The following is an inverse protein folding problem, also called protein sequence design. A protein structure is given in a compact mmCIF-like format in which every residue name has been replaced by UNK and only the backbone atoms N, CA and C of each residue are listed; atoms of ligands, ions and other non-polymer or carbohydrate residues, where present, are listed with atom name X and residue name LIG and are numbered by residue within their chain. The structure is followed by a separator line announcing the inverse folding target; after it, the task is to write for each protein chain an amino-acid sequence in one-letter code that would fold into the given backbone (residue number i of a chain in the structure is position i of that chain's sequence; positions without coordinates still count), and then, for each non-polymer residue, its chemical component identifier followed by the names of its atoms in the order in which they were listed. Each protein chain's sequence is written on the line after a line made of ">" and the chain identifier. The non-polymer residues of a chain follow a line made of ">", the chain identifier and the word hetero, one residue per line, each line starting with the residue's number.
data_IF_635581726183
#
_entry.id   IF_635581726183
#
_cell.length_a   1.000
_cell.length_b   1.000
_cell.length_c   1.000
_cell.angle_alpha   90.00
_cell.angle_beta   90.00
_cell.angle_gamma   90.00
#
_symmetry.space_group_name_H-M   'P 1'
#
loop_
_entity.id
_entity.type
_entity.pdbx_description
1 polymer ?
#
# COMPACT_ATOMS: atom_id res chain seq x y z
N UNK A 1 17.67 -14.96 23.32
CA UNK A 1 16.36 -14.26 23.49
C UNK A 1 16.30 -13.10 22.72
N UNK A 2 16.06 -12.88 21.33
CA UNK A 2 16.40 -11.65 20.82
C UNK A 2 16.14 -10.16 21.44
N UNK A 3 16.32 -9.42 21.89
CA UNK A 3 16.47 -7.96 22.19
C UNK A 3 15.74 -6.86 21.46
N UNK A 4 13.98 -7.15 21.44
CA UNK A 4 13.59 -6.29 20.95
C UNK A 4 13.63 -5.09 21.27
N UNK A 5 13.78 -4.03 20.40
CA UNK A 5 13.96 -2.76 19.84
C UNK A 5 12.70 -2.42 19.44
N UNK A 6 12.06 -0.69 19.89
CA UNK A 6 11.23 -0.22 18.87
C UNK A 6 11.76 0.20 17.65
N UNK A 7 11.23 0.61 16.65
CA UNK A 7 11.38 0.49 15.17
C UNK A 7 11.42 2.14 15.20
N UNK A 8 10.65 2.81 15.90
CA UNK A 8 11.11 4.59 15.77
C UNK A 8 12.32 4.82 16.19
N UNK A 9 12.16 4.86 17.66
CA UNK A 9 13.58 5.52 17.90
C UNK A 9 14.91 4.40 18.55
N UNK A 10 14.53 3.15 18.25
CA UNK A 10 15.51 2.18 19.13
C UNK A 10 15.67 1.78 20.00
N UNK A 11 15.19 2.37 21.31
CA UNK A 11 14.81 1.79 22.32
C UNK A 11 14.50 0.43 22.66
N UNK A 12 15.14 -0.35 23.95
CA UNK A 12 14.58 -1.45 24.24
C UNK A 12 13.16 -1.70 24.72
N UNK A 13 12.49 -2.42 23.87
CA UNK A 13 11.30 -2.79 24.55
C UNK A 13 11.15 -3.55 26.03
N UNK A 14 10.84 -2.85 26.94
CA UNK A 14 10.56 -3.51 27.89
C UNK A 14 9.07 -3.35 28.58
N UNK A 15 8.83 -4.40 29.51
CA UNK A 15 7.28 -4.40 30.01
C UNK A 15 6.78 -3.45 30.47
N UNK A 16 7.07 -2.54 30.75
CA UNK A 16 6.99 -0.99 30.92
C UNK A 16 6.52 -0.14 30.18
N UNK A 17 7.42 -0.47 28.58
CA UNK A 17 6.85 0.64 27.43
C UNK A 17 6.34 0.24 26.40
N UNK A 18 6.42 -0.83 26.52
CA UNK A 18 5.85 -2.11 25.28
C UNK A 18 4.37 -1.75 25.40
N UNK A 19 3.48 -1.58 24.31
CA UNK A 19 2.27 -1.59 23.83
C UNK A 19 1.57 -3.31 23.53
N UNK A 20 0.68 -3.91 24.11
CA UNK A 20 -0.06 -4.79 23.86
C UNK A 20 -0.94 -4.87 22.99
N UNK A 21 -1.22 -5.52 21.85
CA UNK A 21 -1.80 -5.47 20.55
C UNK A 21 -2.78 -6.21 20.48
N UNK A 22 -2.79 -7.47 21.07
CA UNK A 22 -3.77 -8.22 20.97
C UNK A 22 -3.86 -9.24 21.85
N UNK A 23 -4.50 -10.65 22.33
CA UNK A 23 -4.40 -11.83 22.74
C UNK A 23 -5.20 -12.50 22.24
N UNK A 24 -5.03 -13.40 21.45
CA UNK A 24 -5.51 -14.67 21.06
C UNK A 24 -6.29 -15.41 21.64
N UNK A 25 -7.12 -17.07 21.19
CA UNK A 25 -8.27 -16.90 21.62
C UNK A 25 -7.64 -17.94 22.71
N UNK A 26 -6.36 -18.73 22.62
CA UNK A 26 -5.40 -19.48 23.04
C UNK A 26 -4.65 -18.36 24.10
N UNK A 27 -4.97 -17.27 24.72
CA UNK A 27 -4.22 -16.50 25.61
C UNK A 27 -2.77 -16.27 24.92
N UNK A 28 -2.01 -16.31 24.01
CA UNK A 28 -0.95 -15.56 23.37
C UNK A 28 -1.21 -14.49 23.21
N UNK A 29 -0.35 -13.43 24.02
CA UNK A 29 -0.01 -12.02 23.58
C UNK A 29 0.43 -11.93 22.47
N UNK A 30 0.57 -10.57 22.03
CA UNK A 30 0.85 -10.12 20.86
C UNK A 30 1.14 -8.48 21.12
N UNK A 31 2.23 -8.02 21.02
CA UNK A 31 2.66 -6.68 21.18
C UNK A 31 2.78 -6.08 20.06
N UNK A 32 3.29 -4.65 19.66
CA UNK A 32 3.82 -4.17 19.03
C UNK A 32 5.36 -3.84 19.10
N UNK A 33 5.70 -3.34 17.98
CA UNK A 33 7.21 -3.03 17.88
C UNK A 33 7.38 -1.82 17.87
N UNK A 34 6.84 -1.17 18.74
CA UNK A 34 6.87 0.49 18.62
C UNK A 34 6.36 1.03 20.34
N UNK A 35 7.49 1.65 21.28
CA UNK A 35 7.22 2.27 22.84
C UNK A 35 6.08 2.85 22.60
N UNK A 36 5.55 2.93 23.82
CA UNK A 36 4.71 4.05 24.25
C UNK A 36 4.56 5.76 24.09
N UNK A 37 5.90 5.55 24.24
CA UNK A 37 6.46 7.54 23.87
C UNK A 37 6.10 7.32 22.41
N UNK A 38 6.44 6.60 21.50
CA UNK A 38 6.37 6.91 20.27
C UNK A 38 4.77 6.97 19.80
N UNK A 39 3.66 6.12 20.25
CA UNK A 39 2.47 5.22 19.91
C UNK A 39 2.19 6.61 20.12
N UNK A 40 2.19 7.53 21.20
CA UNK A 40 2.12 9.24 21.64
C UNK A 40 2.05 10.15 21.36
N UNK A 41 3.56 10.12 20.70
CA UNK A 41 3.81 11.53 19.93
C UNK A 41 3.28 11.25 18.04
N UNK A 42 3.51 9.82 17.56
CA UNK A 42 2.05 9.52 16.50
C UNK A 42 0.78 10.25 16.68
N UNK A 43 0.86 9.59 17.61
CA UNK A 43 -1.03 10.07 17.79
C UNK A 43 -1.34 11.62 18.13
N UNK A 44 -0.38 12.40 18.73
CA UNK A 44 -0.59 13.46 18.65
C UNK A 44 -0.02 14.16 17.48
N UNK A 45 0.81 13.99 16.69
CA UNK A 45 0.88 14.65 15.25
C UNK A 45 0.00 13.93 14.22
N UNK A 46 -0.34 13.01 14.29
CA UNK A 46 -1.77 13.05 12.94
C UNK A 46 -2.77 13.69 14.12
N UNK A 47 -3.38 14.10 15.30
CA UNK A 47 -4.37 14.80 15.67
C UNK A 47 -3.88 15.98 15.09
N UNK A 48 -3.02 16.55 15.28
CA UNK A 48 -2.44 18.31 14.98
C UNK A 48 -2.34 18.29 13.57
N UNK A 49 -2.44 17.43 12.93
CA UNK A 49 -2.58 17.21 11.24
C UNK A 49 -3.84 17.54 10.71
N UNK A 50 -4.47 16.77 11.46
CA UNK A 50 -6.16 16.41 10.92
C UNK A 50 -6.68 17.72 11.31
N UNK A 51 -6.45 18.24 12.25
CA UNK A 51 -6.93 20.06 12.98
C UNK A 51 -6.48 21.27 11.94
N UNK A 52 -5.30 20.65 10.96
CA UNK A 52 -4.64 21.84 10.17
C UNK A 52 -5.33 21.40 9.37
N UNK A 53 -5.37 20.13 8.72
CA UNK A 53 -6.22 19.83 7.31
C UNK A 53 -7.29 19.16 7.14
N UNK A 54 -8.74 19.89 7.46
CA UNK A 54 -9.63 18.99 7.68
C UNK A 54 -10.03 17.58 6.29
N UNK A 55 -10.64 16.99 6.57
CA UNK A 55 -10.87 15.61 6.35
C UNK A 55 -11.96 16.18 5.20
N UNK A 56 -11.80 16.07 3.68
CA UNK A 56 -12.51 16.36 2.95
C UNK A 56 -14.28 15.66 2.98
N UNK A 57 -14.47 16.06 2.05
CA UNK A 57 -15.65 15.90 1.89
C UNK A 57 -16.46 14.54 1.51
N UNK A 58 -17.45 13.57 1.30
CA UNK A 58 -17.35 12.30 0.86
C UNK A 58 -17.56 12.55 -0.64
N UNK A 59 -16.94 11.12 -0.90
CA UNK A 59 -16.76 11.49 -2.83
C UNK A 59 -15.72 12.35 -3.20
N UNK A 60 -15.05 13.09 -2.80
CA UNK A 60 -13.67 13.22 -3.09
C UNK A 60 -13.04 12.32 -2.98
N UNK A 61 -12.03 12.60 -4.41
CA UNK A 61 -11.20 11.20 -4.98
C UNK A 61 -9.84 11.00 -4.10
N UNK A 62 -9.37 9.80 -3.76
CA UNK A 62 -7.67 10.04 -3.28
C UNK A 62 -6.78 10.69 -4.21
N UNK A 63 -6.06 11.60 -3.45
CA UNK A 63 -5.04 12.17 -3.87
C UNK A 63 -3.96 11.40 -5.06
N UNK A 64 -3.61 9.94 -4.76
CA UNK A 64 -2.49 9.52 -4.81
C UNK A 64 -3.25 8.76 -6.31
N UNK A 65 -4.39 8.08 -6.67
CA UNK A 65 -4.86 6.71 -7.39
C UNK A 65 -6.18 7.63 -7.86
N UNK A 66 -6.93 8.28 -7.40
CA UNK A 66 -7.99 8.95 -8.29
C UNK A 66 -9.33 8.35 -7.41
N UNK A 67 -9.00 7.07 -6.83
CA UNK A 67 -10.30 6.01 -6.50
C UNK A 67 -11.07 6.66 -5.74
N UNK A 68 -12.80 7.03 -5.48
CA UNK A 68 -13.56 7.01 -4.76
C UNK A 68 -13.33 6.41 -3.41
N UNK A 69 -13.29 6.51 -1.84
CA UNK A 69 -13.38 5.08 -1.35
C UNK A 69 -13.01 5.94 -0.12
N UNK A 70 -12.71 5.45 1.29
CA UNK A 70 -12.42 6.18 2.21
C UNK A 70 -10.85 6.51 2.65
N UNK A 71 -10.85 8.00 2.66
CA UNK A 71 -9.52 8.70 2.96
C UNK A 71 -9.30 8.55 4.20
N UNK A 72 -7.57 8.71 4.50
CA UNK A 72 -7.02 8.72 5.15
C UNK A 72 -5.90 9.62 5.49
N UNK A 73 -5.82 10.32 6.53
CA UNK A 73 -4.31 11.19 6.07
C UNK A 73 -2.84 10.85 6.55
N UNK A 74 -2.65 11.47 5.03
CA UNK A 74 -1.29 11.04 5.19
C UNK A 74 -0.26 11.97 5.57
N UNK A 75 1.34 12.17 6.03
CA UNK A 75 2.14 12.75 5.95
C UNK A 75 3.57 12.06 6.21
N UNK A 76 4.18 12.77 5.97
CA UNK A 76 5.98 12.70 5.82
C UNK A 76 6.51 11.97 7.24
N UNK A 77 6.87 10.79 7.99
CA UNK A 77 6.78 10.68 8.60
C UNK A 77 8.22 11.10 9.23
N UNK A 78 9.48 11.75 8.68
CA UNK A 78 10.79 12.16 8.98
C UNK A 78 10.58 13.81 9.11
N UNK A 79 9.66 14.63 8.47
CA UNK A 79 9.36 15.68 8.40
C UNK A 79 8.13 16.14 9.52
N UNK A 80 6.82 15.12 9.64
CA UNK A 80 5.85 14.92 10.15
C UNK A 80 4.92 16.03 9.57
N UNK A 81 4.89 16.39 8.36
CA UNK A 81 3.98 17.32 7.33
C UNK A 81 2.89 16.87 6.51
N UNK A 82 1.84 17.42 6.64
CA UNK A 82 0.78 16.88 5.52
C UNK A 82 1.01 16.45 4.16
N UNK A 83 0.64 15.50 3.75
CA UNK A 83 0.71 15.51 2.29
C UNK A 83 -0.12 15.20 1.62
N UNK A 84 -0.75 15.04 2.06
CA UNK A 84 -2.77 14.55 1.61
C UNK A 84 -3.79 14.05 2.32
N UNK A 85 -4.49 13.62 1.38
CA UNK A 85 -5.63 13.00 2.00
C UNK A 85 -5.81 11.55 1.09
N UNK A 86 -5.55 10.57 1.40
CA UNK A 86 -5.57 9.15 -0.24
C UNK A 86 -5.89 8.25 1.01
N UNK A 87 -6.63 7.04 -0.08
CA UNK A 87 -7.48 5.58 0.49
C UNK A 87 -6.26 4.59 1.10
N UNK A 88 -6.96 3.72 1.90
CA UNK A 88 -5.84 3.08 2.64
C UNK A 88 -4.83 1.98 1.74
N UNK A 89 -5.61 1.80 0.74
CA UNK A 89 -4.52 0.70 -0.17
C UNK A 89 -3.31 1.74 -0.51
N UNK A 90 -3.13 3.08 -0.62
CA UNK A 90 -2.19 3.78 -1.36
C UNK A 90 -1.48 4.07 -0.33
N UNK A 91 -2.19 4.33 0.98
CA UNK A 91 -1.52 4.80 2.29
C UNK A 91 -0.72 3.66 2.86
N UNK A 92 -1.10 2.17 2.71
CA UNK A 92 -0.25 1.01 3.00
C UNK A 92 0.91 0.65 1.65
N UNK A 93 0.57 0.88 0.77
CA UNK A 93 1.24 0.93 -0.12
C UNK A 93 2.61 1.45 -0.28
N UNK A 94 2.37 2.78 -0.57
CA UNK A 94 3.51 3.75 0.42
C UNK A 94 4.26 3.66 1.60
N UNK A 95 3.41 3.11 2.80
CA UNK A 95 4.23 2.49 3.83
C UNK A 95 5.01 1.60 3.44
N UNK A 96 4.85 0.02 2.78
CA UNK A 96 4.98 -0.77 2.28
C UNK A 96 6.54 -0.88 1.39
N UNK A 97 6.78 0.09 0.85
CA UNK A 97 7.59 0.49 -0.39
C UNK A 97 8.72 1.62 0.50
N UNK A 98 8.38 1.39 2.02
CA UNK A 98 9.57 2.37 2.51
C UNK A 98 9.37 4.15 2.57
N UNK A 99 7.81 4.03 2.38
CA UNK A 99 7.45 6.05 2.28
C UNK A 99 8.19 6.53 2.20
N UNK A 100 8.57 6.50 1.16
CA UNK A 100 10.00 7.10 0.50
C UNK A 100 9.97 7.23 -1.21
N UNK A 101 10.79 7.98 -1.98
CA UNK A 101 10.86 7.87 -3.35
C UNK A 101 11.32 7.06 -4.02
N UNK A 102 12.76 6.65 -3.30
CA UNK A 102 13.74 5.51 -3.96
C UNK A 102 12.95 4.40 -3.31
N UNK A 103 12.07 4.59 -2.83
CA UNK A 103 11.28 2.84 -2.33
C UNK A 103 10.69 2.56 -4.05
N UNK A 104 9.98 3.85 -3.91
CA UNK A 104 8.52 3.61 -5.04
C UNK A 104 9.50 3.64 -6.68
N UNK A 105 10.21 4.36 -6.71
CA UNK A 105 11.64 4.25 -8.28
C UNK A 105 12.00 2.39 -8.03
N UNK A 106 12.59 1.99 -6.89
CA UNK A 106 12.98 0.91 -6.99
C UNK A 106 11.29 -0.47 -7.28
N UNK A 107 10.46 0.11 -7.10
CA UNK A 107 9.17 -0.96 -7.34
C UNK A 107 8.98 -0.71 -8.18
N UNK A 108 8.88 0.80 -9.33
CA UNK A 108 8.94 0.85 -10.45
C UNK A 108 9.92 0.13 -11.34
N UNK A 109 11.03 0.16 -11.00
CA UNK A 109 12.26 -0.12 -11.60
C UNK A 109 12.25 -1.77 -12.17
N UNK A 110 11.55 -2.75 -10.78
CA UNK A 110 11.22 -4.00 -11.02
C UNK A 110 10.09 -4.23 -11.95
N UNK A 111 9.62 -3.25 -12.50
CA UNK A 111 8.43 -3.52 -12.65
C UNK A 111 8.62 -3.56 -14.31
N UNK A 112 9.42 -2.19 -14.89
CA UNK A 112 10.03 -2.25 -16.00
C UNK A 112 10.75 -3.42 -16.56
N UNK A 113 11.83 -3.65 -15.77
CA UNK A 113 12.43 -4.81 -16.28
C UNK A 113 11.97 -6.21 -16.31
N UNK A 114 10.58 -6.51 -16.00
CA UNK A 114 9.75 -7.29 -15.65
C UNK A 114 9.23 -7.46 -17.22
N UNK A 115 8.43 -6.51 -17.65
CA UNK A 115 7.63 -6.23 -19.04
C UNK A 115 9.18 -6.55 -20.16
N UNK A 116 10.20 -6.12 -19.85
CA UNK A 116 11.04 -6.49 -20.42
C UNK A 116 12.01 -7.84 -20.94
N UNK A 117 11.34 -8.83 -19.69
CA UNK A 117 11.57 -9.84 -20.08
C UNK A 117 11.11 -10.62 -20.95
N UNK A 118 11.45 -11.09 -22.05
CA UNK A 118 10.73 -11.95 -23.26
C UNK A 118 10.00 -13.14 -22.42
N UNK A 119 8.66 -13.12 -22.59
CA UNK A 119 6.98 -13.98 -21.80
C UNK A 119 7.69 -15.63 -22.32
N UNK A 120 8.24 -16.30 -21.55
CA UNK A 120 8.93 -17.78 -21.69
C UNK A 120 7.08 -18.11 -21.81
N UNK A 121 6.65 -18.40 -22.98
CA UNK A 121 5.17 -19.11 -23.21
C UNK A 121 5.24 -20.26 -22.01
N UNK A 122 3.81 -20.03 -20.68
CA UNK A 122 3.29 -20.43 -19.98
C UNK A 122 3.38 -22.42 -20.41
N UNK A 123 3.40 -23.47 -20.07
CA UNK A 123 3.27 -24.84 -20.61
C UNK A 123 2.57 -24.85 -20.89
N UNK A 124 0.90 -24.16 -20.47
CA UNK A 124 -0.26 -24.10 -20.59
C UNK A 124 -0.54 -23.67 -21.79
N UNK A 125 0.05 -22.91 -22.60
CA UNK A 125 -0.39 -22.72 -24.29
C UNK A 125 0.01 -23.83 -25.55
N UNK A 126 -0.02 -24.84 -25.22
CA UNK A 126 0.63 -25.94 -25.78
C UNK A 126 -0.56 -26.61 -25.85
N UNK A 127 -1.61 -26.50 -26.20
CA UNK A 127 -3.03 -27.43 -26.89
C UNK A 127 -2.52 -26.88 -28.33
N UNK A 128 -1.40 -27.55 -29.05
CA UNK A 128 -2.46 -27.38 -30.37
C UNK A 128 -3.49 -28.17 -30.56
N UNK A 129 -4.22 -27.17 -31.70
CA UNK A 129 -5.76 -27.45 -32.31
C UNK A 129 -5.16 -28.66 -33.29
N UNK A 130 -5.13 -29.70 -32.93
CA UNK A 130 -5.60 -31.17 -33.77
C UNK A 130 -6.85 -31.27 -33.84
N UNK A 131 -7.34 -31.28 -34.97
CA UNK A 131 -8.93 -31.30 -34.79
C UNK A 131 -9.29 -32.61 -34.91
N UNK A 132 -10.56 -32.87 -33.93
CA UNK A 132 -11.30 -33.95 -34.42
C UNK A 132 -12.83 -33.64 -33.79
N UNK A 133 -13.93 -33.31 -34.63
CA UNK A 133 -15.08 -32.67 -34.17
C UNK A 133 -16.08 -34.03 -33.57
N UNK A 134 -16.53 -33.13 -32.73
CA UNK A 134 -18.10 -33.64 -32.05
C UNK A 134 -18.02 -33.60 -30.45
N UNK A 135 -19.34 -33.80 -30.10
CA UNK A 135 -19.91 -33.54 -29.07
C UNK A 135 -19.76 -32.44 -28.11
N UNK A 136 -20.94 -31.70 -27.76
CA UNK A 136 -21.89 -31.10 -27.08
C UNK A 136 -21.15 -30.70 -25.22
N UNK A 137 -21.74 -30.41 -25.36
CA UNK A 137 -22.05 -29.40 -23.42
C UNK A 137 -21.70 -29.78 -22.49
N UNK A 138 -20.97 -28.68 -21.37
CA UNK A 138 -20.80 -28.67 -20.91
C UNK A 138 -20.85 -27.12 -19.89
N UNK A 139 -21.37 -26.65 -19.36
CA UNK A 139 -20.82 -25.21 -18.68
C UNK A 139 -20.16 -25.15 -17.67
N UNK A 140 -19.54 -23.88 -17.69
CA UNK A 140 -19.55 -22.88 -16.22
C UNK A 140 -17.98 -22.89 -15.51
N UNK A 141 -17.68 -21.56 -15.80
CA UNK A 141 -17.10 -20.80 -14.26
C UNK A 141 -15.54 -20.55 -14.60
N UNK A 142 -15.24 -19.37 -15.51
CA UNK A 142 -14.12 -18.56 -15.36
C UNK A 142 -14.38 -17.21 -16.00
N UNK A 143 -14.74 -16.72 -14.83
CA UNK A 143 -15.89 -15.33 -14.80
C UNK A 143 -14.57 -14.91 -13.93
N UNK A 144 -13.38 -13.40 -14.29
CA UNK A 144 -13.95 -11.97 -13.92
C UNK A 144 -12.73 -11.24 -14.80
N UNK A 145 -13.28 -10.74 -15.73
CA UNK A 145 -12.61 -9.95 -16.42
C UNK A 145 -13.04 -8.41 -15.73
N UNK A 146 -12.50 -7.88 -15.11
CA UNK A 146 -12.62 -6.18 -14.92
C UNK A 146 -11.87 -5.69 -15.74
N UNK A 147 -12.34 -5.17 -16.94
CA UNK A 147 -11.50 -4.45 -18.30
C UNK A 147 -11.21 -3.01 -16.87
N UNK A 148 -10.18 -2.71 -17.13
CA UNK A 148 -9.93 -1.14 -16.61
C UNK A 148 -10.46 -0.15 -17.76
N UNK A 149 -11.05 0.85 -17.65
CA UNK A 149 -10.74 1.46 -18.82
C UNK A 149 -10.82 2.71 -18.07
N UNK A 150 -9.41 3.09 -19.61
CA UNK A 150 -8.47 4.56 -19.41
C UNK A 150 -8.62 5.11 -18.44
N UNK A 151 -7.84 5.81 -17.36
CA UNK A 151 -7.43 6.85 -16.90
C UNK A 151 -6.77 7.57 -17.61
N UNK A 152 -7.33 8.82 -18.01
CA UNK A 152 -6.17 9.57 -18.89
C UNK A 152 -5.37 9.96 -17.46
N UNK A 153 -4.08 10.53 -17.84
CA UNK A 153 -2.97 11.04 -16.98
C UNK A 153 -3.10 12.63 -17.49
N UNK A 154 -3.43 13.15 -16.27
CA UNK A 154 -3.19 14.73 -16.72
C UNK A 154 -1.42 14.61 -17.26
N UNK A 155 -1.23 15.59 -18.17
CA UNK A 155 -0.05 15.81 -17.97
C UNK A 155 0.27 17.37 -17.69
N UNK A 156 1.09 17.37 -16.43
CA UNK A 156 1.31 18.59 -15.82
C UNK A 156 2.60 19.14 -16.98
N UNK A 157 2.53 20.14 -17.42
CA UNK A 157 4.24 20.78 -17.98
C UNK A 157 4.96 21.23 -17.12
N UNK A 158 6.18 20.73 -17.07
CA UNK A 158 7.41 21.04 -16.39
C UNK A 158 7.59 22.65 -16.69
N UNK A 159 7.59 23.52 -15.43
CA UNK A 159 8.31 24.95 -15.58
C UNK A 159 9.90 24.57 -15.51
N UNK A 160 10.12 25.24 -17.09
CA UNK A 160 11.57 25.76 -17.40
C UNK A 160 12.47 26.64 -16.55
N UNK A 161 13.42 26.06 -15.90
CA UNK A 161 13.86 26.60 -15.15
C UNK A 161 15.13 28.08 -15.91
N UNK A 162 14.94 29.15 -15.53
CA UNK A 162 15.30 30.52 -15.76
C UNK A 162 16.43 30.98 -14.80
#
# INVERSE_FOLDING_TARGET
>A
MARQTCRDCGDLLTEQNRTMKSVSKKGKQYYLNRCKPCIVEADIVLRTLKKQNPQPQAGTPCACCGRIDKLFCDHDHASKEFRAWICRNCNSGIGLLGDSEAGLRQALAYLERARLKPRSRSPCDNKTNDADESVEMASSRCGNKQAYAGVAVPTNPCPELL
#
